data_IF_493249965914
#
_entry.id   IF_493249965914
#
_cell.length_a   1.000
_cell.length_b   1.000
_cell.length_c   1.000
_cell.angle_alpha   90.00
_cell.angle_beta   90.00
_cell.angle_gamma   90.00
#
_symmetry.space_group_name_H-M   'P 1'
#
loop_
_entity.id
_entity.type
_entity.pdbx_description
1 polymer ?
#
# COMPACT_ATOMS: atom_id res chain seq x y z
N UNK A 1 -3.50 14.78 -16.48
CA UNK A 1 -3.31 15.70 -14.72
C UNK A 1 -3.06 14.24 -13.95
N UNK A 2 -2.02 14.50 -13.31
CA UNK A 2 -1.59 13.87 -12.04
C UNK A 2 -1.68 13.97 -10.90
N UNK A 3 -2.61 12.97 -10.27
CA UNK A 3 -2.88 12.84 -8.54
C UNK A 3 -2.36 12.28 -7.85
N UNK A 4 -1.98 12.64 -6.59
CA UNK A 4 -0.97 11.93 -5.49
C UNK A 4 -2.12 11.68 -4.54
N UNK A 5 -1.47 9.88 -4.75
CA UNK A 5 -2.72 9.28 -3.62
C UNK A 5 -1.82 8.58 -2.52
N UNK A 6 -2.35 8.67 -1.17
CA UNK A 6 -1.88 8.05 -0.30
C UNK A 6 -2.69 7.14 0.26
N UNK A 7 -1.97 5.70 0.59
CA UNK A 7 -2.39 3.96 0.83
C UNK A 7 -1.88 3.80 1.70
N UNK A 8 -2.63 3.33 2.95
CA UNK A 8 -2.11 3.44 4.16
C UNK A 8 -2.60 1.45 4.56
N UNK A 9 -1.16 1.33 5.01
CA UNK A 9 -0.80 -0.13 4.95
C UNK A 9 -0.25 -0.76 3.96
N UNK A 10 0.68 -1.47 3.80
CA UNK A 10 1.64 -2.39 3.17
C UNK A 10 1.08 -3.86 2.35
N UNK A 11 -0.05 -4.02 3.10
CA UNK A 11 -0.60 -5.75 2.71
C UNK A 11 -1.67 -5.87 1.71
N UNK A 12 -1.57 -6.76 0.78
CA UNK A 12 -2.47 -7.48 0.33
C UNK A 12 -3.40 -6.13 -0.41
N UNK A 13 -4.34 -5.90 0.43
CA UNK A 13 -5.26 -4.86 0.23
C UNK A 13 -4.52 -3.22 -0.79
N UNK A 14 -4.15 -3.17 0.26
CA UNK A 14 -2.62 -1.47 -0.08
C UNK A 14 -2.33 -1.76 -1.40
N UNK A 15 -1.82 -3.29 -1.74
CA UNK A 15 -0.69 -3.23 -3.13
C UNK A 15 -1.90 -3.70 -3.97
N UNK A 16 -2.96 -3.85 -4.23
CA UNK A 16 -4.04 -4.00 -5.22
C UNK A 16 -5.07 -2.94 -5.56
N UNK A 17 -5.13 -2.28 -4.42
CA UNK A 17 -5.58 -0.42 -4.74
C UNK A 17 -4.50 0.06 -5.72
N UNK A 18 -3.14 -0.50 -5.67
CA UNK A 18 -1.87 0.53 -6.37
C UNK A 18 -1.78 0.06 -7.61
N UNK A 19 -2.71 -1.48 -7.77
CA UNK A 19 -2.57 -2.24 -8.92
C UNK A 19 -3.75 -1.55 -9.51
N UNK A 20 -4.70 -1.84 -9.19
CA UNK A 20 -6.17 -0.52 -9.97
C UNK A 20 -5.71 0.54 -10.72
N UNK A 21 -5.00 1.44 -9.03
CA UNK A 21 -4.79 2.82 -10.00
C UNK A 21 -3.44 3.11 -11.00
N UNK A 22 -2.59 2.44 -10.72
CA UNK A 22 -1.49 1.76 -12.40
C UNK A 22 -2.41 1.32 -13.52
N UNK A 23 -3.42 0.60 -13.23
CA UNK A 23 -3.84 -0.04 -14.58
C UNK A 23 -5.23 1.03 -15.12
N UNK A 24 -5.46 1.89 -14.47
CA UNK A 24 -6.48 2.63 -14.38
C UNK A 24 -6.49 3.70 -15.66
N UNK A 25 -7.31 3.06 -16.82
CA UNK A 25 -7.42 3.80 -18.23
C UNK A 25 -8.57 5.45 -18.47
N UNK A 26 -7.85 6.66 -17.52
CA UNK A 26 -8.83 7.13 -17.46
C UNK A 26 -8.36 8.81 -18.05
N UNK A 27 -8.08 8.82 -19.42
CA UNK A 27 -7.94 9.79 -20.24
C UNK A 27 -7.15 10.54 -20.05
N UNK A 28 -5.86 10.14 -20.10
CA UNK A 28 -4.35 10.98 -19.58
C UNK A 28 -4.17 11.31 -18.15
N UNK A 29 -5.40 11.05 -16.94
CA UNK A 29 -4.95 10.79 -15.99
C UNK A 29 -3.89 10.21 -15.59
N UNK A 30 -2.90 10.22 -14.35
CA UNK A 30 -1.69 9.33 -13.80
C UNK A 30 -1.57 9.44 -12.59
N UNK A 31 -1.16 8.70 -11.47
CA UNK A 31 -1.28 8.78 -10.47
C UNK A 31 0.22 8.51 -9.64
N UNK A 32 0.32 9.30 -8.96
CA UNK A 32 1.71 9.38 -7.83
C UNK A 32 1.30 8.67 -6.39
N UNK A 33 1.77 7.32 -6.02
CA UNK A 33 1.13 6.54 -5.40
C UNK A 33 2.44 6.21 -4.22
N UNK A 34 2.46 7.12 -2.90
CA UNK A 34 2.68 6.57 -1.48
C UNK A 34 2.14 5.54 -1.09
N UNK A 35 2.60 4.49 -0.83
CA UNK A 35 2.09 3.55 0.81
C UNK A 35 3.07 4.11 1.61
N UNK A 36 2.34 3.62 2.62
CA UNK A 36 2.73 4.46 3.96
C UNK A 36 2.20 3.13 5.31
N UNK A 37 3.54 2.42 5.27
CA UNK A 37 3.43 1.13 6.44
C UNK A 37 4.25 1.41 7.50
N UNK A 38 3.54 0.85 8.53
CA UNK A 38 4.04 1.25 10.27
C UNK A 38 4.95 0.21 10.10
N UNK A 39 5.18 -0.68 9.59
CA UNK A 39 6.62 -1.30 9.78
C UNK A 39 7.67 -1.20 8.93
N UNK A 40 8.99 -1.61 8.99
CA UNK A 40 10.25 -1.78 8.25
C UNK A 40 9.80 -2.67 6.89
N UNK A 41 8.67 -3.52 6.91
CA UNK A 41 8.81 -4.73 6.06
C UNK A 41 7.30 -4.39 5.48
N UNK A 42 6.94 -4.52 4.42
CA UNK A 42 5.80 -4.77 3.99
C UNK A 42 5.66 -6.43 3.68
N UNK A 43 4.04 -6.32 3.39
CA UNK A 43 2.76 -7.34 2.39
C UNK A 43 2.51 -7.73 3.61
N UNK A 44 2.23 -7.45 4.97
CA UNK A 44 1.47 -7.36 5.72
C UNK A 44 1.40 -8.89 6.43
N UNK A 45 0.05 -9.31 6.47
CA UNK A 45 -0.21 -11.10 6.41
C UNK A 45 0.38 -12.15 5.76
N UNK A 46 0.95 -11.34 4.42
CA UNK A 46 1.34 -12.50 3.90
C UNK A 46 2.64 -12.77 3.85
N UNK A 47 3.41 -12.28 4.81
CA UNK A 47 4.75 -12.07 5.49
C UNK A 47 4.60 -12.89 6.77
N UNK A 48 3.89 -12.11 7.60
CA UNK A 48 3.87 -12.41 8.84
C UNK A 48 2.85 -13.31 9.45
N UNK A 49 1.89 -13.51 8.68
CA UNK A 49 0.31 -14.09 8.83
C UNK A 49 0.30 -15.51 8.61
N UNK A 50 0.93 -15.87 7.34
CA UNK A 50 1.10 -17.08 6.41
C UNK A 50 1.84 -17.83 6.54
N UNK A 51 1.08 -19.16 7.22
CA UNK A 51 1.85 -20.28 7.98
C UNK A 51 3.08 -20.71 7.25
N UNK A 52 4.09 -20.60 7.98
CA UNK A 52 6.13 -21.19 7.68
C UNK A 52 5.97 -22.29 6.58
N UNK A 53 4.94 -23.48 6.54
CA UNK A 53 4.90 -24.39 5.62
C UNK A 53 3.75 -24.27 4.56
N UNK A 54 3.19 -23.05 4.56
CA UNK A 54 2.10 -22.52 3.18
C UNK A 54 2.81 -21.63 2.25
N UNK A 55 4.67 -22.55 1.61
CA UNK A 55 5.33 -21.11 0.94
C UNK A 55 4.33 -20.79 -0.16
N UNK A 56 3.77 -21.51 -1.23
CA UNK A 56 2.44 -21.57 -2.28
C UNK A 56 2.20 -20.37 -2.25
N UNK A 57 1.61 -20.15 -1.07
CA UNK A 57 1.00 -18.54 -0.43
C UNK A 57 1.73 -17.24 -0.57
N UNK A 58 2.54 -17.47 -0.14
CA UNK A 58 3.72 -16.28 -0.53
C UNK A 58 4.00 -15.85 -1.75
N UNK A 59 3.59 -16.89 -2.68
CA UNK A 59 4.33 -15.91 -3.74
C UNK A 59 3.65 -15.08 -4.79
N UNK A 60 2.49 -14.49 -4.04
CA UNK A 60 2.15 -13.32 -4.70
C UNK A 60 2.85 -12.34 -4.01
N UNK A 61 3.75 -12.41 -3.04
CA UNK A 61 5.03 -11.27 -3.05
C UNK A 61 5.90 -10.84 -4.51
N UNK A 62 5.62 -11.66 -5.40
CA UNK A 62 6.25 -11.31 -7.06
C UNK A 62 5.29 -10.48 -7.12
N UNK A 63 3.80 -10.24 -7.34
CA UNK A 63 3.24 -9.41 -7.68
C UNK A 63 3.21 -7.54 -7.41
N UNK A 64 3.53 -8.11 -5.62
CA UNK A 64 3.60 -7.28 -4.83
C UNK A 64 5.02 -6.52 -5.68
N UNK A 65 6.19 -7.23 -5.34
CA UNK A 65 7.40 -6.52 -5.67
C UNK A 65 7.09 -6.01 -7.33
N UNK A 66 6.77 -6.21 -8.40
CA UNK A 66 6.04 -6.14 -9.33
C UNK A 66 5.76 -4.56 -9.75
N UNK A 67 4.77 -4.54 -8.96
CA UNK A 67 3.71 -3.16 -8.54
C UNK A 67 4.38 -2.00 -8.26
N UNK A 68 5.53 -2.94 -6.87
CA UNK A 68 6.21 -1.66 -6.13
C UNK A 68 7.70 -0.80 -7.10
N UNK A 69 7.54 -1.87 -8.38
CA UNK A 69 8.89 -1.51 -9.24
C UNK A 69 7.95 -0.23 -10.17
N UNK A 70 6.84 -0.50 -10.70
CA UNK A 70 6.38 0.88 -11.34
C UNK A 70 6.40 2.12 -11.26
N UNK A 71 6.83 2.76 -12.30
CA UNK A 71 7.12 4.27 -11.90
C UNK A 71 6.26 5.08 -11.17
N UNK A 72 6.28 6.10 -10.37
CA UNK A 72 5.29 6.96 -9.96
C UNK A 72 4.92 5.95 -8.18
N UNK A 73 5.43 4.77 -8.48
CA UNK A 73 5.08 4.23 -6.95
C UNK A 73 6.43 4.51 -6.17
N UNK A 74 6.21 4.95 -4.49
CA UNK A 74 6.93 4.66 -3.39
C UNK A 74 6.30 3.67 -2.15
N UNK A 75 7.52 3.10 -1.51
CA UNK A 75 7.10 2.73 -0.55
C UNK A 75 7.73 3.25 0.56
N UNK A 76 7.06 3.71 1.83
CA UNK A 76 7.56 4.23 3.31
C UNK A 76 7.32 3.76 4.09
N UNK A 77 7.99 3.14 4.71
CA UNK A 77 8.41 2.08 5.24
C UNK A 77 8.42 2.75 7.12
N UNK A 78 8.10 2.10 8.44
CA UNK A 78 8.69 2.59 10.02
C UNK A 78 7.65 4.30 9.85
N UNK A 79 6.49 4.33 8.80
CA UNK A 79 5.60 5.38 9.23
C UNK A 79 4.08 5.19 10.04
N UNK A 80 3.66 5.39 10.96
CA UNK A 80 2.55 4.88 11.58
C UNK A 80 1.35 6.38 11.22
N UNK A 81 0.30 5.70 10.93
CA UNK A 81 -0.76 6.90 10.95
C UNK A 81 -1.79 6.91 12.71
N UNK A 82 -2.19 8.03 13.06
CA UNK A 82 -2.15 8.57 14.02
C UNK A 82 -0.97 8.70 15.13
N UNK A 83 0.12 8.43 14.95
CA UNK A 83 1.26 8.52 15.61
C UNK A 83 2.68 9.53 14.89
N UNK A 84 2.52 9.19 14.07
CA UNK A 84 4.18 9.74 12.90
C UNK A 84 2.75 10.88 12.20
N UNK A 85 2.04 10.64 11.51
CA UNK A 85 1.03 11.74 10.73
C UNK A 85 -0.13 11.42 10.69
N UNK A 86 -1.12 12.30 10.89
CA UNK A 86 -2.74 12.28 11.21
C UNK A 86 -3.14 11.79 9.50
N UNK A 87 -4.56 11.63 9.76
CA UNK A 87 -5.31 11.25 8.67
C UNK A 87 -5.67 13.14 8.24
N UNK A 88 -6.07 14.12 8.87
CA UNK A 88 -6.13 15.37 8.43
C UNK A 88 -4.74 15.56 7.57
N UNK A 89 -3.75 15.87 7.92
CA UNK A 89 -2.54 15.81 7.46
C UNK A 89 -2.52 15.47 5.85
N UNK A 90 -2.83 14.12 5.69
CA UNK A 90 -2.40 13.44 4.61
C UNK A 90 -3.51 13.69 3.87
N UNK A 91 -5.11 14.06 4.33
CA UNK A 91 -6.17 14.68 3.17
C UNK A 91 -5.75 15.81 2.96
N UNK A 92 -4.78 16.88 3.21
CA UNK A 92 -4.23 18.18 3.21
C UNK A 92 -3.25 17.60 2.28
N UNK A 93 -2.29 17.26 2.04
CA UNK A 93 -1.50 16.80 1.27
C UNK A 93 -1.54 15.95 -0.07
N UNK A 94 -2.47 14.91 0.15
CA UNK A 94 -3.06 14.38 -0.70
C UNK A 94 -4.21 14.49 -1.97
N UNK A 95 -4.45 14.15 -2.95
CA UNK A 95 -5.61 14.67 -3.71
C UNK A 95 -6.73 13.03 -2.68
N UNK A 96 -6.28 11.96 -2.39
CA UNK A 96 -7.00 11.16 -2.12
C UNK A 96 -5.77 10.04 -0.95
N UNK A 97 -7.01 9.58 0.12
CA UNK A 97 -6.23 8.70 0.58
C UNK A 97 -6.99 7.30 1.21
N UNK A 98 -6.63 6.04 1.06
CA UNK A 98 -6.72 5.45 0.95
C UNK A 98 -6.57 4.46 2.32
N UNK A 99 -7.61 3.83 3.16
CA UNK A 99 -7.06 3.06 3.93
C UNK A 99 -7.21 1.94 3.83
N UNK A 100 -5.87 1.09 4.13
CA UNK A 100 -6.01 -0.96 4.01
C UNK A 100 -5.09 -1.31 4.84
N UNK A 101 -5.22 -0.78 6.34
CA UNK A 101 -4.47 -1.32 7.53
C UNK A 101 -4.77 -2.41 8.12
N UNK A 102 -5.44 -3.50 7.44
CA UNK A 102 -5.86 -4.69 7.85
C UNK A 102 -6.92 -4.55 8.73
N UNK A 103 -6.89 -5.88 10.16
CA UNK A 103 -7.28 -6.04 11.69
C UNK A 103 -5.49 -6.25 12.26
N UNK A 104 -5.20 -5.65 13.29
CA UNK A 104 -4.45 -6.34 14.06
C UNK A 104 -4.58 -7.00 15.22
N UNK A 105 -5.97 -6.90 15.37
CA UNK A 105 -6.85 -7.87 16.55
C UNK A 105 -7.32 -8.86 15.67
N UNK A 106 -7.08 -10.16 16.39
CA UNK A 106 -7.52 -11.34 15.86
C UNK A 106 -9.66 -11.25 16.18
N UNK A 107 -10.24 -12.29 15.98
CA UNK A 107 -11.47 -12.42 16.16
C UNK A 107 -11.49 -13.52 17.48
#
# INVERSE_FOLDING_TARGET
>A
MKFKIAIIGAGPAGYFAAQALQNADLDGKTFAIDMIEKLPTPWGLVRSGVAPDHPKIKSVSKVFEKIATQEGFRLIGNVELGRDVSLAELEEIYDAVIIATGSTVGR
#
